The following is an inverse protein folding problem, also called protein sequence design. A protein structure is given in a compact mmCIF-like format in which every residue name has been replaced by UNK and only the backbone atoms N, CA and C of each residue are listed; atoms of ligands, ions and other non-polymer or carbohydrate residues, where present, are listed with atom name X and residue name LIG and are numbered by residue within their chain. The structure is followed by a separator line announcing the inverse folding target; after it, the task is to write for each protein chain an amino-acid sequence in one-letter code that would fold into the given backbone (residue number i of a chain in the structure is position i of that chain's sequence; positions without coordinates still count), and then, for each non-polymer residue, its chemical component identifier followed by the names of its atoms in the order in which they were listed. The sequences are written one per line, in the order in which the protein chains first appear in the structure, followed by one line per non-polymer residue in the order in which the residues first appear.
data_IF_477085833644
#
_entry.id   IF_477085833644
#
_cell.length_a   1.000
_cell.length_b   1.000
_cell.length_c   1.000
_cell.angle_alpha   90.00
_cell.angle_beta   90.00
_cell.angle_gamma   90.00
#
_symmetry.space_group_name_H-M   'P 1'
#
loop_
_entity.id
_entity.type
_entity.pdbx_description
1 polymer ?
#
# COMPACT_ATOMS: atom_id res chain seq x y z
N UNK A 1 -30.67 25.06 24.50
CA UNK A 1 -29.63 24.29 24.26
C UNK A 1 -28.40 24.97 23.55
N UNK A 2 -27.21 25.39 24.30
CA UNK A 2 -26.11 25.57 24.56
C UNK A 2 -24.74 24.20 24.27
N UNK A 3 -24.03 24.75 23.47
CA UNK A 3 -23.17 23.53 23.00
C UNK A 3 -22.06 24.00 24.06
N UNK A 4 -21.33 23.37 24.82
CA UNK A 4 -20.14 23.51 25.67
C UNK A 4 -18.92 23.50 25.28
N UNK A 5 -18.44 23.95 23.85
CA UNK A 5 -17.46 23.98 23.77
C UNK A 5 -16.37 24.71 23.99
N UNK A 6 -15.62 24.41 25.43
CA UNK A 6 -14.22 24.64 26.32
C UNK A 6 -13.41 25.24 24.75
N UNK A 7 -13.42 26.54 25.17
CA UNK A 7 -12.14 27.17 24.09
C UNK A 7 -10.97 26.68 24.66
N UNK A 8 -10.36 26.31 23.97
CA UNK A 8 -8.87 26.00 24.10
C UNK A 8 -8.06 27.26 24.41
N UNK A 9 -7.45 27.39 25.32
CA UNK A 9 -6.46 28.29 25.85
C UNK A 9 -5.53 28.95 24.86
N UNK A 10 -5.23 30.10 24.64
CA UNK A 10 -4.28 30.49 23.15
C UNK A 10 -2.80 30.53 23.55
N UNK A 11 -1.86 30.95 22.71
CA UNK A 11 -0.77 30.69 22.80
C UNK A 11 0.07 30.99 24.04
N UNK A 12 0.93 30.41 24.42
CA UNK A 12 1.82 31.24 25.97
C UNK A 12 2.32 31.89 25.62
N UNK A 13 2.18 32.86 26.77
CA UNK A 13 2.94 34.27 26.68
C UNK A 13 4.62 34.16 26.46
N UNK A 14 5.38 35.39 25.66
CA UNK A 14 6.14 34.84 25.75
C UNK A 14 7.43 35.33 26.82
N UNK A 15 7.30 35.35 28.10
CA UNK A 15 8.39 35.63 29.14
C UNK A 15 8.44 33.86 30.08
N UNK A 16 7.77 33.08 29.61
CA UNK A 16 8.48 31.83 30.34
C UNK A 16 7.75 31.60 31.38
N UNK A 17 6.43 32.18 31.61
CA UNK A 17 5.88 31.82 33.04
C UNK A 17 5.35 30.48 33.28
N UNK A 18 5.37 29.74 33.90
CA UNK A 18 5.15 28.28 34.41
C UNK A 18 3.10 28.52 34.77
N UNK A 19 2.42 28.19 34.05
CA UNK A 19 0.49 28.00 34.38
C UNK A 19 0.91 27.16 35.37
N UNK A 20 0.22 27.55 36.50
CA UNK A 20 -0.12 27.69 37.60
C UNK A 20 -1.65 26.81 37.49
N UNK A 21 -1.18 25.52 37.54
CA UNK A 21 -2.84 24.42 37.29
C UNK A 21 -3.64 24.77 39.03
N UNK A 22 -4.18 24.97 39.37
CA UNK A 22 -5.15 24.82 40.29
C UNK A 22 -5.46 23.27 40.80
N UNK A 23 -4.81 23.04 41.78
CA UNK A 23 -4.87 21.22 42.57
C UNK A 23 -5.51 21.92 43.35
N UNK A 24 -6.70 21.56 42.73
CA UNK A 24 -7.83 21.09 43.90
C UNK A 24 -8.79 19.75 43.59
N UNK A 25 -8.87 19.03 44.20
CA UNK A 25 -9.27 17.72 44.95
C UNK A 25 -10.24 17.31 44.04
N UNK A 26 -10.26 16.32 43.00
CA UNK A 26 -11.81 15.09 42.22
C UNK A 26 -10.61 14.03 42.41
N UNK A 27 -10.30 13.32 43.81
CA UNK A 27 -10.23 12.01 43.51
C UNK A 27 -12.26 11.40 43.26
N UNK A 28 -12.51 11.78 42.35
CA UNK A 28 -13.32 11.08 41.46
C UNK A 28 -12.88 9.29 40.99
N UNK A 29 -13.17 8.87 41.57
CA UNK A 29 -13.23 7.00 41.28
C UNK A 29 -13.99 7.45 40.06
N UNK A 30 -12.69 7.46 38.64
CA UNK A 30 -13.87 7.16 37.11
C UNK A 30 -14.37 5.80 37.31
N UNK A 31 -15.60 6.15 37.25
CA UNK A 31 -16.55 4.54 37.99
C UNK A 31 -17.23 5.11 36.58
N UNK A 32 -16.86 3.93 35.31
CA UNK A 32 -17.85 3.67 33.93
C UNK A 32 -19.08 4.20 34.79
N UNK A 33 -19.95 4.76 33.64
CA UNK A 33 -21.37 4.69 34.08
C UNK A 33 -21.45 3.19 33.62
N UNK A 34 -22.79 2.94 35.02
CA UNK A 34 -23.12 1.50 34.85
C UNK A 34 -23.97 1.65 33.89
N UNK A 35 -23.62 0.60 32.58
CA UNK A 35 -24.36 0.23 31.72
C UNK A 35 -24.70 0.65 30.75
N UNK A 36 -23.77 1.58 30.08
CA UNK A 36 -23.56 2.17 28.54
C UNK A 36 -23.30 1.24 28.41
N UNK A 37 -23.92 -0.09 27.33
CA UNK A 37 -22.99 -1.02 26.88
C UNK A 37 -22.49 0.30 25.65
N UNK A 38 -21.38 -0.24 25.85
CA UNK A 38 -20.04 0.66 24.58
C UNK A 38 -20.11 -0.13 23.75
N UNK A 39 -21.61 0.21 22.58
CA UNK A 39 -21.42 -0.24 21.34
C UNK A 39 -20.28 0.34 20.61
N UNK A 40 -19.24 -1.12 20.39
CA UNK A 40 -17.76 -0.26 20.12
C UNK A 40 -18.55 0.10 18.48
N UNK A 41 -18.41 1.28 17.68
CA UNK A 41 -18.52 1.94 16.63
C UNK A 41 -18.62 1.15 15.46
N UNK A 42 -19.36 0.33 14.79
CA UNK A 42 -19.01 -0.48 13.52
C UNK A 42 -17.88 0.14 12.73
N UNK A 43 -17.50 1.36 12.61
CA UNK A 43 -16.44 2.13 11.84
C UNK A 43 -15.58 1.40 12.30
N UNK A 44 -15.68 2.02 14.03
CA UNK A 44 -13.82 1.57 14.44
C UNK A 44 -13.62 0.05 14.59
N UNK A 45 -14.80 -0.85 14.53
CA UNK A 45 -14.40 -2.49 14.67
C UNK A 45 -13.84 -2.87 13.09
N UNK A 46 -14.65 -2.19 12.29
CA UNK A 46 -14.33 -2.35 11.02
C UNK A 46 -12.61 -1.92 10.62
N UNK A 47 -12.40 -0.57 10.75
CA UNK A 47 -11.00 0.09 10.68
C UNK A 47 -9.76 -1.12 11.48
N UNK A 48 -9.85 -1.33 12.98
CA UNK A 48 -9.23 -2.42 13.44
C UNK A 48 -8.89 -3.44 12.66
N UNK A 49 -10.14 -4.32 12.16
CA UNK A 49 -9.96 -5.11 11.89
C UNK A 49 -8.77 -5.64 10.39
N UNK A 50 -9.42 -4.44 9.85
CA UNK A 50 -8.57 -3.79 8.68
C UNK A 50 -7.15 -4.00 8.63
N UNK A 51 -6.86 -3.42 9.60
CA UNK A 51 -5.24 -3.30 9.79
C UNK A 51 -4.72 -4.80 10.50
N UNK A 52 -5.47 -5.67 11.14
CA UNK A 52 -4.79 -7.03 11.90
C UNK A 52 -4.62 -7.63 10.44
N UNK A 53 -3.57 -8.91 10.32
CA UNK A 53 -3.34 -9.67 9.52
C UNK A 53 -4.32 -11.18 9.30
N UNK A 54 -4.33 -11.75 8.47
CA UNK A 54 -5.14 -13.09 8.54
C UNK A 54 -3.99 -13.81 9.50
N UNK A 55 -2.84 -13.49 8.41
CA UNK A 55 -1.95 -14.52 8.98
C UNK A 55 -0.51 -14.01 8.95
N UNK A 56 0.27 -13.44 10.47
CA UNK A 56 1.26 -13.06 10.65
C UNK A 56 2.83 -13.55 9.92
N UNK A 57 2.41 -14.55 9.38
CA UNK A 57 3.77 -15.57 8.80
C UNK A 57 3.30 -15.67 7.09
N UNK A 58 1.83 -15.37 6.86
CA UNK A 58 2.16 -15.73 5.43
C UNK A 58 2.20 -14.16 4.65
N UNK A 59 0.82 -12.86 5.45
CA UNK A 59 0.60 -11.92 5.04
C UNK A 59 1.91 -10.65 5.80
N UNK A 60 2.72 -10.86 6.69
CA UNK A 60 2.96 -10.04 7.44
C UNK A 60 2.92 -9.61 8.31
N UNK A 61 3.65 -9.65 9.28
CA UNK A 61 3.47 -9.30 11.27
C UNK A 61 2.60 -7.41 10.71
N UNK A 62 2.03 -7.49 11.93
CA UNK A 62 1.30 -6.26 12.11
C UNK A 62 2.01 -5.13 11.84
N UNK A 63 1.62 -4.23 11.10
CA UNK A 63 2.42 -3.03 10.63
C UNK A 63 3.50 -3.13 9.24
N UNK A 64 3.54 -4.63 9.19
CA UNK A 64 4.70 -4.86 7.93
C UNK A 64 4.21 -5.74 7.13
N UNK A 65 3.15 -5.37 6.58
CA UNK A 65 2.37 -6.51 5.14
C UNK A 65 3.58 -6.48 4.37
N UNK A 66 3.52 -8.02 3.85
CA UNK A 66 4.42 -8.39 2.74
C UNK A 66 4.18 -7.77 1.36
N UNK A 67 2.83 -7.73 1.44
CA UNK A 67 2.47 -7.26 0.06
C UNK A 67 2.92 -5.91 -0.78
N UNK A 68 2.84 -4.70 -0.02
CA UNK A 68 3.65 -3.88 -0.41
C UNK A 68 4.97 -4.29 -0.87
N UNK A 69 6.09 -5.15 -0.41
CA UNK A 69 7.44 -5.41 -0.15
C UNK A 69 7.26 -6.02 -1.55
N UNK A 70 6.27 -7.05 -1.99
CA UNK A 70 6.81 -8.08 -2.93
C UNK A 70 5.89 -7.50 -4.13
N UNK A 71 5.40 -6.07 -3.85
CA UNK A 71 4.77 -5.68 -5.16
C UNK A 71 6.11 -4.85 -5.82
N UNK A 72 7.47 -4.31 -5.42
CA UNK A 72 8.57 -3.85 -6.04
C UNK A 72 9.17 -4.67 -6.63
N UNK A 73 9.22 -6.13 -7.04
CA UNK A 73 9.29 -6.47 -7.71
C UNK A 73 8.58 -6.63 -9.16
N UNK A 74 7.43 -7.20 -9.28
CA UNK A 74 6.76 -6.72 -10.75
C UNK A 74 7.14 -5.04 -11.19
N UNK A 75 7.01 -4.81 -10.57
CA UNK A 75 7.04 -2.92 -10.70
C UNK A 75 8.12 -2.57 -11.13
N UNK A 76 9.35 -3.17 -10.72
CA UNK A 76 10.74 -2.69 -10.81
C UNK A 76 11.09 -3.22 -12.16
N UNK A 77 10.56 -4.90 -12.67
CA UNK A 77 10.77 -5.57 -13.24
C UNK A 77 10.32 -4.98 -14.55
N UNK A 78 8.84 -4.77 -14.76
CA UNK A 78 8.27 -4.04 -15.66
C UNK A 78 8.39 -2.95 -16.43
N UNK A 79 8.81 -1.92 -15.70
CA UNK A 79 9.48 -0.49 -15.66
C UNK A 79 11.02 -0.46 -16.32
N UNK A 80 11.92 -1.51 -15.71
CA UNK A 80 13.06 -2.14 -16.65
C UNK A 80 13.09 -2.41 -17.89
N UNK A 81 11.98 -3.39 -18.05
CA UNK A 81 11.46 -3.97 -19.19
C UNK A 81 11.19 -3.28 -20.29
N UNK A 82 10.39 -2.53 -20.03
CA UNK A 82 10.17 -0.80 -20.79
C UNK A 82 11.34 -0.15 -21.06
N UNK A 83 12.02 0.29 -19.87
CA UNK A 83 13.23 0.77 -20.70
C UNK A 83 14.77 -0.16 -21.80
N UNK A 84 14.65 -1.15 -21.42
CA UNK A 84 15.07 -1.92 -22.36
C UNK A 84 14.55 -2.54 -23.75
N UNK A 85 13.25 -2.45 -23.68
CA UNK A 85 12.84 -2.35 -25.07
C UNK A 85 12.90 -0.87 -25.73
N UNK A 86 12.91 0.17 -24.79
CA UNK A 86 13.16 1.62 -25.91
C UNK A 86 14.36 1.44 -26.10
N UNK A 87 15.41 1.04 -25.54
CA UNK A 87 17.16 1.44 -25.65
C UNK A 87 17.31 0.17 -27.22
N UNK A 88 16.28 -1.23 -27.20
CA UNK A 88 16.78 -1.46 -28.20
C UNK A 88 16.34 -1.07 -29.33
N UNK A 89 15.82 -0.42 -29.70
CA UNK A 89 15.72 0.89 -30.79
C UNK A 89 16.86 1.90 -30.99
N UNK A 90 18.04 1.74 -30.10
CA UNK A 90 18.89 3.06 -29.93
C UNK A 90 19.93 2.33 -30.13
N UNK A 91 20.24 0.79 -30.26
CA UNK A 91 21.28 0.02 -30.59
C UNK A 91 21.53 -0.33 -31.42
N UNK A 92 23.05 -0.97 -32.36
CA UNK A 92 23.45 -1.83 -34.05
C UNK A 92 23.19 -3.40 -33.09
N UNK A 93 22.92 -3.41 -32.06
CA UNK A 93 22.85 -5.22 -32.09
C UNK A 93 21.90 -5.49 -30.84
N UNK A 94 20.89 -5.21 -31.13
CA UNK A 94 19.13 -4.63 -30.17
C UNK A 94 19.01 -6.17 -29.26
N UNK A 95 19.30 -7.19 -30.15
CA UNK A 95 18.54 -8.44 -29.51
C UNK A 95 19.00 -9.10 -28.10
N UNK A 96 20.45 -8.42 -27.43
CA UNK A 96 20.09 -8.42 -25.88
C UNK A 96 19.40 -7.98 -25.17
N UNK A 97 18.72 -6.77 -25.48
CA UNK A 97 17.91 -5.68 -24.75
C UNK A 97 16.81 -6.24 -24.76
N UNK A 98 16.69 -6.96 -26.09
CA UNK A 98 14.60 -7.20 -26.27
C UNK A 98 14.63 -8.27 -25.92
N UNK A 99 15.73 -9.83 -25.56
CA UNK A 99 15.87 -10.87 -24.69
C UNK A 99 15.97 -10.76 -23.04
N UNK A 100 16.53 -9.38 -23.06
CA UNK A 100 16.60 -9.23 -21.44
C UNK A 100 15.21 -8.20 -21.14
N UNK A 101 14.52 -7.54 -21.66
CA UNK A 101 13.21 -7.40 -21.41
C UNK A 101 12.63 -8.69 -21.43
N UNK A 102 12.47 -9.36 -22.49
CA UNK A 102 11.61 -10.43 -22.35
C UNK A 102 11.94 -11.12 -20.77
N UNK A 103 12.74 -11.05 -20.37
CA UNK A 103 13.21 -12.01 -18.89
C UNK A 103 12.85 -11.22 -17.93
N UNK A 104 12.92 -9.88 -17.95
CA UNK A 104 12.34 -8.99 -16.88
C UNK A 104 10.86 -9.00 -17.07
N UNK A 105 9.84 -9.27 -17.87
CA UNK A 105 8.90 -9.29 -18.07
C UNK A 105 8.37 -10.81 -17.30
N UNK A 106 9.13 -11.91 -17.58
CA UNK A 106 8.86 -12.81 -16.74
C UNK A 106 8.91 -12.85 -15.20
N UNK A 107 10.39 -12.38 -15.16
CA UNK A 107 10.14 -12.15 -13.67
C UNK A 107 9.00 -11.44 -12.98
N UNK A 108 9.21 -10.47 -13.40
CA UNK A 108 8.05 -9.36 -13.23
C UNK A 108 6.77 -10.12 -13.26
N UNK A 109 6.51 -11.19 -13.71
CA UNK A 109 5.40 -11.94 -13.73
C UNK A 109 5.20 -12.77 -12.37
N UNK A 110 6.17 -13.30 -12.43
CA UNK A 110 6.61 -14.48 -10.83
C UNK A 110 6.21 -13.71 -9.55
N UNK A 111 6.93 -12.38 -9.73
CA UNK A 111 6.66 -11.38 -8.65
C UNK A 111 5.01 -11.04 -8.55
N UNK A 112 4.80 -10.61 -9.42
CA UNK A 112 3.26 -10.09 -9.59
C UNK A 112 2.00 -11.49 -9.00
N UNK A 113 2.27 -12.50 -9.22
CA UNK A 113 1.50 -14.02 -8.93
C UNK A 113 2.01 -13.58 -7.42
N UNK A 114 3.29 -13.75 -7.05
CA UNK A 114 3.46 -13.92 -5.37
C UNK A 114 2.60 -13.11 -4.35
N UNK A 115 2.86 -11.71 -5.35
CA UNK A 115 2.19 -10.79 -4.60
C UNK A 115 0.79 -10.18 -4.94
N UNK A 116 -0.03 -10.90 -5.58
CA UNK A 116 -1.59 -11.08 -5.70
C UNK A 116 -2.08 -12.21 -4.92
N UNK A 117 -1.19 -13.45 -4.32
CA UNK A 117 -1.41 -14.26 -3.67
C UNK A 117 -1.68 -13.76 -2.39
N UNK A 118 -0.47 -12.52 -1.63
CA UNK A 118 -0.32 -12.19 -0.42
C UNK A 118 -1.50 -11.02 -0.30
N UNK A 119 -1.50 -10.04 -1.55
CA UNK A 119 -2.91 -9.06 -1.58
C UNK A 119 -4.38 -9.83 -1.23
N UNK A 120 -4.57 -10.58 -2.00
CA UNK A 120 -5.69 -11.23 -1.65
C UNK A 120 -6.35 -11.92 -0.43
N UNK A 121 -5.13 -12.34 0.34
CA UNK A 121 -5.07 -12.53 1.76
C UNK A 121 -5.83 -10.86 2.74
N UNK A 122 -4.90 -9.88 2.21
CA UNK A 122 -5.09 -8.90 2.64
C UNK A 122 -6.41 -8.14 2.47
N UNK A 123 -7.27 -8.70 0.92
CA UNK A 123 -8.24 -8.33 0.89
C UNK A 123 -9.63 -9.07 1.72
N UNK A 124 -9.31 -10.00 2.46
CA UNK A 124 -10.13 -11.04 3.15
C UNK A 124 -10.91 -10.44 4.51
N UNK A 125 -9.76 -9.62 4.62
CA UNK A 125 -9.29 -9.12 5.74
C UNK A 125 -10.54 -8.01 5.60
N UNK A 126 -11.12 -7.35 4.83
CA UNK A 126 -11.25 -5.74 4.35
C UNK A 126 -13.09 -6.25 4.55
N UNK A 127 -13.85 -5.08 4.99
CA UNK A 127 -14.76 -5.57 5.23
C UNK A 127 -16.02 -4.94 3.67
N UNK A 128 -16.74 -5.90 3.59
CA UNK A 128 -17.38 -5.78 2.36
C UNK A 128 -17.98 -5.05 1.99
N UNK A 129 -18.75 -4.41 3.19
CA UNK A 129 -19.82 -3.17 2.71
C UNK A 129 -19.30 -1.56 2.81
N UNK A 130 -17.75 -1.69 2.78
CA UNK A 130 -16.82 -0.25 2.78
C UNK A 130 -16.65 0.36 1.34
N UNK A 131 -16.05 1.33 1.38
CA UNK A 131 -15.64 2.16 0.61
C UNK A 131 -14.09 1.32 0.53
N UNK A 132 -13.55 1.13 1.10
CA UNK A 132 -12.20 0.44 0.91
C UNK A 132 -12.19 -0.83 0.54
N UNK A 133 -13.01 -1.84 0.45
CA UNK A 133 -13.45 -2.95 -0.03
C UNK A 133 -13.55 -2.52 -1.89
N UNK A 134 -14.65 -1.55 -2.10
CA UNK A 134 -14.90 -1.19 -3.46
C UNK A 134 -13.55 -0.64 -4.38
N UNK A 135 -12.48 0.20 -3.47
CA UNK A 135 -11.22 0.18 -4.10
C UNK A 135 -10.97 -1.04 -4.42
N UNK A 136 -10.46 -1.60 -3.42
CA UNK A 136 -9.80 -3.06 -2.77
C UNK A 136 -10.18 -3.84 -4.32
N UNK A 137 -10.98 -3.71 -4.42
CA UNK A 137 -11.92 -4.50 -5.87
C UNK A 137 -11.45 -4.20 -7.33
N UNK A 138 -11.26 -2.85 -7.13
CA UNK A 138 -10.98 -1.91 -8.83
C UNK A 138 -9.41 -2.13 -8.68
N UNK A 139 -8.84 -1.82 -7.86
CA UNK A 139 -7.45 -2.28 -7.91
C UNK A 139 -6.97 -4.00 -7.93
N UNK A 140 -7.71 -4.87 -7.05
CA UNK A 140 -7.55 -6.08 -7.69
C UNK A 140 -7.75 -6.57 -9.50
N UNK A 141 -8.86 -6.15 -9.73
CA UNK A 141 -9.44 -6.08 -11.02
C UNK A 141 -8.21 -5.24 -11.78
N UNK A 142 -7.57 -4.44 -11.48
CA UNK A 142 -6.52 -3.72 -12.62
C UNK A 142 -5.48 -4.25 -12.60
N UNK A 143 -4.84 -5.02 -11.42
CA UNK A 143 -3.86 -5.43 -11.39
C UNK A 143 -4.18 -7.28 -12.06
N UNK A 144 -4.88 -7.72 -12.34
CA UNK A 144 -5.51 -8.92 -12.75
C UNK A 144 -4.87 -8.68 -14.26
N UNK A 145 -6.37 -7.54 -14.82
CA UNK A 145 -5.96 -6.89 -16.49
C UNK A 145 -4.30 -6.74 -16.90
N UNK A 146 -3.59 -6.06 -15.75
CA UNK A 146 -2.22 -5.79 -16.07
C UNK A 146 -1.32 -7.24 -16.38
N UNK A 147 -1.68 -8.09 -15.16
CA UNK A 147 -0.56 -9.29 -15.12
C UNK A 147 -1.35 -10.24 -16.47
N UNK A 148 -2.69 -9.90 -17.02
CA UNK A 148 -2.97 -10.87 -18.61
C UNK A 148 -2.23 -10.11 -19.20
N UNK A 149 -2.42 -8.68 -19.74
CA UNK A 149 -1.90 -8.07 -20.35
C UNK A 149 -0.21 -8.47 -20.53
N UNK A 150 0.65 -8.51 -19.44
CA UNK A 150 2.10 -8.50 -19.32
C UNK A 150 2.31 -10.57 -19.98
N UNK A 151 1.01 -11.47 -19.49
CA UNK A 151 1.62 -12.27 -19.95
C UNK A 151 1.02 -12.87 -21.60
N UNK A 152 -0.15 -12.11 -22.06
CA UNK A 152 -0.07 -12.10 -23.67
C UNK A 152 1.34 -11.42 -24.31
N UNK A 153 1.24 -10.60 -23.79
CA UNK A 153 3.05 -10.19 -23.76
C UNK A 153 4.35 -10.55 -24.08
N UNK A 154 4.63 -11.40 -22.98
CA UNK A 154 5.58 -12.55 -22.92
C UNK A 154 5.12 -13.81 -24.30
N UNK A 155 4.07 -13.82 -24.26
CA UNK A 155 3.35 -15.41 -25.16
C UNK A 155 4.02 -14.57 -26.62
N UNK A 156 3.57 -13.29 -26.64
CA UNK A 156 3.88 -12.69 -28.24
C UNK A 156 5.03 -12.60 -28.50
N UNK A 157 5.95 -12.46 -27.15
CA UNK A 157 7.80 -11.85 -27.36
C UNK A 157 8.18 -13.55 -27.55
N UNK A 158 7.83 -14.72 -27.17
CA UNK A 158 8.31 -15.77 -26.66
C UNK A 158 8.17 -16.40 -28.41
N UNK A 159 7.08 -16.17 -28.90
CA UNK A 159 6.62 -16.91 -30.19
C UNK A 159 8.04 -16.50 -31.30
N UNK A 160 8.55 -15.43 -31.16
CA UNK A 160 9.63 -15.45 -31.99
C UNK A 160 11.13 -15.48 -31.35
N UNK A 161 11.25 -16.64 -29.93
CA UNK A 161 12.80 -16.28 -29.44
C UNK A 161 13.33 -17.18 -30.23
N UNK A 162 14.93 -17.08 -30.13
CA UNK A 162 15.65 -15.34 -29.56
C UNK A 162 15.23 -14.74 -29.95
N UNK A 163 15.27 -13.49 -29.15
CA UNK A 163 15.31 -11.88 -29.94
C UNK A 163 15.91 -11.21 -30.88
N UNK A 164 16.70 -11.55 -31.94
CA UNK A 164 17.51 -11.37 -32.87
C UNK A 164 17.33 -9.60 -32.89
N UNK A 165 16.30 -9.29 -32.96
CA UNK A 165 16.11 -7.80 -33.37
C UNK A 165 15.22 -6.83 -32.55
N UNK A 166 15.46 -5.58 -32.58
CA UNK A 166 14.61 -4.33 -31.38
C UNK A 166 13.09 -4.98 -31.60
N UNK A 167 12.35 -4.74 -30.81
CA UNK A 167 10.96 -5.35 -29.78
C UNK A 167 10.02 -3.93 -31.24
N UNK A 168 9.12 -5.29 -31.48
CA UNK A 168 8.26 -5.09 -32.28
C UNK A 168 7.26 -3.72 -31.82
N UNK A 169 6.64 -3.22 -32.64
CA UNK A 169 5.64 -1.85 -32.10
C UNK A 169 4.40 -2.28 -31.59
N UNK A 170 3.86 -3.30 -31.66
CA UNK A 170 2.81 -3.89 -30.67
C UNK A 170 3.20 -4.28 -29.54
N UNK A 171 4.52 -5.26 -29.02
CA UNK A 171 4.54 -5.47 -27.34
C UNK A 171 5.02 -4.91 -27.10
N UNK A 172 6.04 -3.52 -27.71
CA UNK A 172 6.03 -2.09 -26.79
C UNK A 172 4.55 -0.94 -26.35
N UNK A 173 3.64 -0.92 -27.60
CA UNK A 173 2.48 -0.36 -26.87
C UNK A 173 1.85 -1.00 -25.86
N UNK A 174 1.80 -2.53 -26.36
CA UNK A 174 1.30 -3.12 -24.99
C UNK A 174 1.90 -3.02 -23.44
N UNK A 175 3.33 -2.94 -23.53
CA UNK A 175 3.76 -2.57 -22.20
C UNK A 175 3.27 -1.15 -21.42
N UNK A 176 3.64 -0.29 -22.28
CA UNK A 176 3.29 1.19 -22.29
C UNK A 176 1.94 1.51 -21.51
N UNK A 177 1.19 0.83 -22.52
CA UNK A 177 0.12 0.88 -21.90
C UNK A 177 -0.99 0.25 -20.59
N UNK A 178 -0.21 -0.99 -20.35
CA UNK A 178 0.35 -1.77 -19.13
C UNK A 178 0.80 -1.41 -18.34
N UNK A 179 2.07 -0.32 -18.24
CA UNK A 179 2.62 0.24 -16.95
C UNK A 179 2.10 1.94 -16.77
N UNK A 180 1.08 2.36 -17.84
CA UNK A 180 -0.01 3.39 -17.11
C UNK A 180 -1.14 2.90 -16.36
N UNK A 181 -1.40 1.78 -17.02
CA UNK A 181 -2.47 0.82 -16.05
C UNK A 181 -2.73 0.57 -14.97
N UNK A 182 -1.01 -0.32 -14.47
CA UNK A 182 -0.14 -0.27 -13.08
C UNK A 182 0.06 1.27 -12.28
N UNK A 183 0.05 2.55 -13.10
CA UNK A 183 0.39 2.83 -12.59
C UNK A 183 -1.13 3.89 -11.78
N UNK A 184 -1.89 3.46 -12.75
CA UNK A 184 -3.45 4.01 -11.72
C UNK A 184 -3.95 3.29 -10.93
N UNK A 185 -3.42 1.68 -11.04
CA UNK A 185 -3.26 0.31 -9.82
C UNK A 185 -2.52 1.17 -8.75
N UNK A 186 -1.30 1.60 -8.85
CA UNK A 186 -0.50 2.19 -7.72
C UNK A 186 -1.17 2.81 -7.00
N UNK A 187 -1.98 3.88 -7.15
CA UNK A 187 -2.23 5.27 -6.97
C UNK A 187 -3.93 4.39 -5.67
N UNK A 188 -4.39 3.83 -6.28
CA UNK A 188 -5.58 2.82 -5.35
C UNK A 188 -4.95 2.38 -4.53
N UNK A 189 -3.66 1.45 -4.85
CA UNK A 189 -3.11 0.44 -3.51
C UNK A 189 -2.99 1.30 -2.17
N UNK A 190 -1.69 2.91 -2.61
CA UNK A 190 -1.47 4.22 -1.75
C UNK A 190 -2.75 4.51 -1.06
N UNK A 191 -3.98 4.75 -1.92
CA UNK A 191 -5.35 5.10 -1.45
C UNK A 191 -5.44 4.19 -0.47
N UNK A 192 -5.41 2.64 -0.45
CA UNK A 192 -5.48 1.56 0.74
C UNK A 192 -4.77 1.53 1.55
N UNK A 193 -3.70 1.87 1.48
CA UNK A 193 -2.62 2.11 2.72
C UNK A 193 -3.04 3.20 3.69
N UNK A 194 -2.01 4.13 2.75
CA UNK A 194 -2.28 5.63 3.83
C UNK A 194 -3.83 6.33 3.59
N UNK A 195 -4.55 6.27 2.90
CA UNK A 195 -5.76 6.91 3.64
C UNK A 195 -7.09 6.17 4.17
N UNK A 196 -6.88 4.96 3.48
CA UNK A 196 -8.23 3.84 4.55
C UNK A 196 -7.10 3.12 5.70
N UNK A 197 -6.03 2.94 5.84
CA UNK A 197 -4.97 2.67 6.94
C UNK A 197 -5.11 1.51 6.69
N UNK A 198 -5.17 0.38 5.70
CA UNK A 198 -5.60 -0.75 5.38
C UNK A 198 -4.23 -1.43 5.65
N UNK A 199 -3.95 -2.53 6.55
CA UNK A 199 -2.85 -3.17 6.99
C UNK A 199 -1.61 -2.31 7.80
N UNK A 200 -1.77 -0.91 8.20
CA UNK A 200 -0.92 0.33 8.89
C UNK A 200 -1.11 0.35 10.08
N UNK A 201 -0.55 0.07 11.11
CA UNK A 201 -0.32 0.22 12.59
C UNK A 201 -1.30 1.48 13.05
N UNK A 202 -1.44 1.32 14.37
CA UNK A 202 -2.73 2.41 15.02
C UNK A 202 -1.57 3.46 15.13
N UNK A 203 -2.15 4.76 15.03
CA UNK A 203 -1.06 5.96 15.46
C UNK A 203 -0.42 6.11 16.64
N UNK A 204 -0.77 5.00 18.16
CA UNK A 204 -0.45 4.81 19.55
C UNK A 204 0.88 3.90 19.01
N UNK A 205 0.92 3.17 17.97
CA UNK A 205 1.80 2.00 17.86
C UNK A 205 3.10 2.93 17.06
N UNK A 206 2.53 3.73 16.47
CA UNK A 206 3.65 4.82 15.99
C UNK A 206 4.20 5.69 16.72
N UNK A 207 3.16 6.10 17.75
CA UNK A 207 3.81 6.89 18.78
C UNK A 207 5.22 6.77 19.54
N UNK A 208 5.76 5.62 19.42
CA UNK A 208 6.67 5.41 20.05
C UNK A 208 8.03 5.56 19.14
N UNK A 209 7.85 5.48 17.90
CA UNK A 209 9.07 6.49 17.05
C UNK A 209 9.12 7.79 16.81
N UNK A 210 8.86 8.73 17.93
CA UNK A 210 8.75 9.89 17.90
C UNK A 210 8.85 10.35 19.54
N UNK A 211 8.85 9.28 20.65
CA UNK A 211 9.54 9.25 22.15
C UNK A 211 10.63 9.92 21.91
N UNK A 212 10.94 10.67 23.15
CA UNK A 212 12.27 11.02 23.20
C UNK A 212 12.74 10.19 23.50
N UNK A 213 14.60 9.55 23.54
CA UNK A 213 14.87 8.81 23.99
C UNK A 213 15.72 9.29 25.01
N UNK A 214 15.27 9.45 26.42
CA UNK A 214 16.34 9.67 27.42
C UNK A 214 17.13 9.41 27.38
N UNK A 215 18.72 9.74 26.80
CA UNK A 215 20.08 9.43 27.32
C UNK A 215 20.17 8.97 28.59
N UNK A 216 19.80 8.51 29.20
CA UNK A 216 20.94 8.33 30.75
C UNK A 216 22.28 8.03 30.94
N UNK A 217 22.94 9.33 30.84
CA UNK A 217 24.33 8.63 30.84
C UNK A 217 25.00 7.79 32.21
#
# INVERSE_FOLDING_TARGET
MDQGYRRWPGPLPPDGGTLDWPASGVHGEYTDPPGEEVTVDPTRKNLEQAKQPVSPLLAGPYGHPFHPILVTVPIGAWVCSLVFDIASHRVDRPGFLAQGSEWLIAIGLVGAVAAAMIGFLDLIVIPRSTRAFRVAMVHMALNLVVTVAYIANFAWRHSGYPQETAVSFGPLALSVVSLVALAASGYLGGMLAYRYGVRVAVEHVQADGFGQSTTTD
#
